data_IF_431369733956
#
_entry.id   IF_431369733956
#
_cell.length_a   1.000
_cell.length_b   1.000
_cell.length_c   1.000
_cell.angle_alpha   90.00
_cell.angle_beta   90.00
_cell.angle_gamma   90.00
#
_symmetry.space_group_name_H-M   'P 1'
#
loop_
_entity.id
_entity.type
_entity.pdbx_description
1 polymer ?
#
# COMPACT_ATOMS: atom_id res chain seq x y z
N UNK A 1 13.12 -26.88 15.73
CA UNK A 1 12.31 -26.51 14.86
C UNK A 1 12.23 -27.32 13.36
N UNK A 2 10.91 -27.86 12.78
CA UNK A 2 10.89 -28.22 11.83
C UNK A 2 11.56 -26.76 10.30
N UNK A 3 12.83 -27.46 10.01
CA UNK A 3 13.13 -25.98 8.92
C UNK A 3 12.86 -26.01 7.44
N UNK A 4 11.46 -27.46 7.09
CA UNK A 4 11.03 -27.19 6.11
C UNK A 4 9.57 -26.78 5.87
N UNK A 5 9.43 -25.98 4.70
CA UNK A 5 7.94 -25.87 4.48
C UNK A 5 7.37 -25.64 3.02
N UNK A 6 6.34 -25.50 2.80
CA UNK A 6 6.10 -25.32 1.32
C UNK A 6 6.59 -24.23 0.99
N UNK A 7 6.37 -23.02 1.49
CA UNK A 7 6.30 -22.06 0.88
C UNK A 7 7.31 -20.80 1.84
N UNK A 8 8.20 -20.27 1.64
CA UNK A 8 8.98 -19.08 2.15
C UNK A 8 8.79 -17.60 1.63
N UNK A 9 7.71 -17.02 2.25
CA UNK A 9 7.81 -15.75 2.02
C UNK A 9 8.68 -14.80 2.73
N UNK A 10 9.23 -13.84 1.88
CA UNK A 10 10.09 -12.84 2.45
C UNK A 10 9.27 -11.44 2.20
N UNK A 11 9.11 -10.67 3.64
CA UNK A 11 8.26 -9.38 3.93
C UNK A 11 7.20 -9.72 4.22
N UNK A 12 7.18 -9.23 5.38
CA UNK A 12 5.52 -9.35 6.38
C UNK A 12 4.98 -8.11 5.96
N UNK A 13 4.93 -7.27 5.17
CA UNK A 13 3.92 -5.99 4.25
C UNK A 13 2.65 -6.94 4.57
N UNK A 14 2.02 -5.94 3.88
CA UNK A 14 0.03 -6.29 3.75
C UNK A 14 0.18 -7.05 2.34
N UNK A 15 1.21 -7.32 1.70
CA UNK A 15 0.71 -8.16 0.55
C UNK A 15 1.40 -9.35 0.90
N UNK A 16 2.65 -9.46 1.07
CA UNK A 16 3.62 -10.59 2.02
C UNK A 16 2.74 -11.44 2.83
N UNK A 17 1.95 -10.77 4.03
CA UNK A 17 1.13 -11.45 5.19
C UNK A 17 -0.27 -11.76 4.27
N UNK A 18 -0.70 -10.79 3.49
CA UNK A 18 -2.33 -11.57 3.01
C UNK A 18 -1.90 -12.77 2.03
N UNK A 19 -0.30 -13.12 1.27
CA UNK A 19 -0.06 -14.14 0.74
C UNK A 19 0.21 -15.43 1.63
N UNK A 20 0.58 -15.04 2.59
CA UNK A 20 1.19 -16.16 3.63
C UNK A 20 -0.31 -16.85 4.15
N UNK A 21 -1.26 -15.80 4.50
CA UNK A 21 -2.76 -16.18 5.25
C UNK A 21 -3.47 -17.20 4.14
N UNK A 22 -3.92 -16.39 2.92
CA UNK A 22 -4.32 -17.83 1.56
C UNK A 22 -3.65 -18.91 1.28
N UNK A 23 -2.41 -18.93 1.49
CA UNK A 23 -1.55 -20.32 1.30
C UNK A 23 -1.92 -21.33 2.47
N UNK A 24 -2.19 -20.49 4.09
CA UNK A 24 -1.91 -21.03 4.68
C UNK A 24 -3.44 -21.93 4.93
N UNK A 25 -4.50 -21.26 4.73
CA UNK A 25 -5.49 -21.28 4.22
C UNK A 25 -6.09 -23.00 3.31
N UNK A 26 -5.47 -22.82 2.27
CA UNK A 26 -5.11 -24.01 1.54
C UNK A 26 -4.29 -24.67 1.59
N UNK A 27 -4.46 -25.18 3.25
CA UNK A 27 -3.26 -26.09 3.63
C UNK A 27 -2.08 -26.17 3.28
N UNK A 28 -1.49 -25.06 2.83
CA UNK A 28 -0.18 -25.07 3.29
C UNK A 28 0.93 -24.76 4.11
N UNK A 29 2.09 -25.02 4.35
CA UNK A 29 2.77 -25.01 5.22
C UNK A 29 3.87 -23.84 5.31
N UNK A 30 3.44 -22.76 5.51
CA UNK A 30 4.37 -21.29 5.24
C UNK A 30 4.84 -21.01 6.40
N UNK A 31 6.34 -20.41 5.93
CA UNK A 31 7.05 -19.30 6.57
C UNK A 31 7.49 -17.92 5.98
N UNK A 32 6.74 -17.39 7.13
CA UNK A 32 6.83 -15.72 6.81
C UNK A 32 8.15 -15.16 7.71
N UNK A 33 8.94 -14.58 6.50
CA UNK A 33 10.21 -14.19 7.40
C UNK A 33 10.27 -12.12 7.06
N UNK A 34 10.14 -11.67 8.67
CA UNK A 34 10.76 -10.12 7.82
C UNK A 34 12.21 -9.77 8.68
N UNK A 35 12.80 -8.78 8.55
CA UNK A 35 13.84 -8.37 9.00
C UNK A 35 13.56 -7.19 10.18
N UNK A 36 12.52 -7.02 10.07
CA UNK A 36 11.65 -5.82 11.06
C UNK A 36 10.16 -6.70 11.68
N UNK A 37 9.23 -6.23 12.26
CA UNK A 37 8.20 -6.44 13.09
C UNK A 37 7.00 -6.61 11.82
N UNK A 38 6.17 -7.14 11.54
CA UNK A 38 5.55 -7.06 10.49
C UNK A 38 4.63 -6.26 10.63
N UNK A 39 4.02 -5.80 9.28
CA UNK A 39 3.63 -4.05 8.78
C UNK A 39 4.74 -2.82 9.85
N UNK A 40 5.94 -2.92 9.98
CA UNK A 40 6.98 -2.24 10.19
C UNK A 40 7.09 -0.73 8.78
N UNK A 41 7.23 -1.88 8.16
CA UNK A 41 7.75 -0.42 6.70
C UNK A 41 6.64 -0.04 6.37
N UNK A 42 6.20 0.29 5.15
CA UNK A 42 5.51 0.73 3.90
C UNK A 42 3.85 0.26 4.57
N UNK A 43 3.56 -0.58 5.42
CA UNK A 43 1.97 -1.00 5.28
C UNK A 43 1.94 -0.89 6.54
N UNK A 44 2.79 -0.47 7.36
CA UNK A 44 2.66 0.18 8.87
C UNK A 44 2.65 2.30 8.99
N UNK A 45 3.60 2.46 8.17
CA UNK A 45 3.72 3.74 8.11
C UNK A 45 2.63 4.45 6.53
N UNK A 46 1.81 3.48 6.11
CA UNK A 46 0.88 4.86 5.22
C UNK A 46 -0.36 5.29 6.00
N UNK A 47 -0.71 6.13 5.04
CA UNK A 47 -1.74 6.95 5.20
C UNK A 47 -3.27 6.15 5.80
N UNK A 48 -3.38 4.99 5.41
CA UNK A 48 -4.47 4.21 5.73
C UNK A 48 -5.69 4.61 4.49
N UNK A 49 -4.96 5.01 3.82
CA UNK A 49 -6.39 5.77 2.69
C UNK A 49 -7.10 4.77 1.88
N UNK A 50 -8.42 4.25 1.85
CA UNK A 50 -8.76 3.67 0.80
C UNK A 50 -9.67 4.25 -0.51
N UNK A 51 -9.24 4.21 -1.39
CA UNK A 51 -9.41 5.69 -2.56
C UNK A 51 -8.86 5.02 -4.05
N UNK A 52 -9.97 5.31 -5.10
CA UNK A 52 -10.08 5.07 -6.39
C UNK A 52 -9.74 6.64 -7.24
N UNK A 53 -9.87 7.59 -6.43
CA UNK A 53 -9.19 9.26 -6.77
C UNK A 53 -7.69 8.90 -7.08
N UNK A 54 -7.19 7.97 -6.37
CA UNK A 54 -5.29 8.31 -6.23
C UNK A 54 -4.63 7.04 -7.01
N UNK A 55 -5.84 6.04 -7.43
CA UNK A 55 -5.37 4.82 -8.28
C UNK A 55 -5.48 5.17 -9.97
N UNK A 56 -4.20 4.66 -10.30
CA UNK A 56 -4.04 4.72 -11.68
C UNK A 56 -5.41 4.24 -12.70
N UNK A 57 -5.80 4.62 -13.95
CA UNK A 57 -6.77 3.77 -14.50
C UNK A 57 -6.99 2.40 -14.17
N UNK A 58 -5.76 1.63 -15.31
CA UNK A 58 -5.71 0.58 -15.48
C UNK A 58 -5.91 -0.40 -14.01
N UNK A 59 -5.37 0.04 -13.19
CA UNK A 59 -5.27 -0.72 -11.72
C UNK A 59 -6.64 -0.32 -10.98
N UNK A 60 -8.24 0.21 -11.63
CA UNK A 60 -9.18 0.87 -10.97
C UNK A 60 -10.03 -0.60 -10.26
N UNK A 61 -9.85 -1.78 -11.55
CA UNK A 61 -11.01 -2.40 -11.24
C UNK A 61 -10.05 -3.64 -10.07
N UNK A 62 -8.81 -3.53 -9.67
CA UNK A 62 -8.14 -4.33 -8.27
C UNK A 62 -8.15 -3.10 -7.17
N UNK A 63 -8.43 -2.19 -7.70
CA UNK A 63 -8.90 -1.38 -6.57
C UNK A 63 -10.04 -1.69 -5.71
N UNK A 64 -11.22 -1.74 -6.53
CA UNK A 64 -12.12 -2.04 -6.30
C UNK A 64 -12.57 -3.14 -5.91
N UNK A 65 -11.81 -4.35 -5.99
CA UNK A 65 -11.99 -5.59 -5.40
C UNK A 65 -11.16 -5.48 -4.24
N UNK A 66 -9.72 -5.01 -3.99
CA UNK A 66 -9.53 -4.46 -2.55
C UNK A 66 -10.17 -3.90 -1.93
N UNK A 67 -11.06 -2.61 -2.40
CA UNK A 67 -11.89 -2.09 -1.31
C UNK A 67 -12.96 -3.34 -1.01
N UNK A 68 -13.50 -3.62 -1.27
CA UNK A 68 -14.70 -4.97 -1.31
C UNK A 68 -14.26 -5.84 -0.15
N UNK A 69 -13.13 -6.18 -0.16
CA UNK A 69 -11.95 -6.99 0.83
C UNK A 69 -12.27 -5.84 1.99
N UNK A 70 -11.74 -4.69 2.07
CA UNK A 70 -11.81 -4.31 3.35
C UNK A 70 -13.15 -3.91 4.01
N UNK A 71 -14.16 -3.26 3.10
CA UNK A 71 -15.14 -3.83 3.29
C UNK A 71 -16.08 -5.24 4.13
N UNK A 72 -15.57 -6.28 3.59
CA UNK A 72 -16.09 -7.43 4.41
C UNK A 72 -15.06 -7.69 5.16
N UNK A 73 -14.51 -7.23 6.32
CA UNK A 73 -12.91 -7.43 6.27
C UNK A 73 -12.87 -8.76 7.49
N UNK A 74 -14.30 -9.32 7.80
CA UNK A 74 -14.79 -10.78 8.74
C UNK A 74 -14.43 -11.68 7.82
N UNK A 75 -14.75 -11.64 6.72
CA UNK A 75 -14.34 -12.99 5.64
C UNK A 75 -13.23 -13.27 5.63
N UNK A 76 -12.09 -12.58 5.86
CA UNK A 76 -10.82 -13.17 5.69
C UNK A 76 -9.84 -12.71 6.77
N UNK A 77 -10.07 -11.62 7.62
CA UNK A 77 -8.98 -10.66 8.70
C UNK A 77 -10.12 -10.92 9.91
N UNK A 78 -9.47 -10.32 10.87
CA UNK A 78 -10.05 -9.82 12.17
C UNK A 78 -11.40 -8.96 12.20
N UNK A 79 -12.29 -8.71 12.91
CA UNK A 79 -13.12 -7.37 13.16
C UNK A 79 -11.94 -6.13 13.79
N UNK A 80 -10.97 -6.46 14.56
CA UNK A 80 -10.70 -5.82 14.95
C UNK A 80 -10.09 -4.80 14.38
N UNK A 81 -10.62 -3.90 13.47
CA UNK A 81 -9.77 -2.60 12.89
C UNK A 81 -11.02 -1.70 12.48
N UNK A 82 -10.67 -0.78 12.97
CA UNK A 82 -11.77 0.11 12.35
C UNK A 82 -11.52 0.60 10.78
N UNK A 83 -12.08 -0.02 10.00
CA UNK A 83 -12.55 0.31 8.36
C UNK A 83 -14.03 1.03 8.55
N UNK A 84 -13.51 2.08 8.04
CA UNK A 84 -14.42 3.52 7.91
C UNK A 84 -15.14 3.43 6.09
N UNK A 85 -15.97 3.47 6.08
CA UNK A 85 -16.51 3.69 4.41
C UNK A 85 -16.88 5.26 4.81
N UNK A 86 -16.43 5.94 3.31
CA UNK A 86 -16.63 7.66 3.43
C UNK A 86 -16.76 7.70 1.93
N UNK A 87 -17.49 8.70 1.66
CA UNK A 87 -17.00 9.04 0.06
C UNK A 87 -16.11 9.72 0.26
N UNK A 88 -15.54 9.93 -1.30
CA UNK A 88 -13.73 10.71 -1.83
C UNK A 88 -14.61 12.02 -2.43
N UNK A 89 -13.77 12.44 -2.44
CA UNK A 89 -13.52 14.08 -3.23
C UNK A 89 -12.40 14.88 -3.61
N UNK A 90 -12.26 14.58 -4.88
CA UNK A 90 -10.75 14.91 -5.69
C UNK A 90 -11.24 16.22 -6.13
N UNK A 91 -10.19 17.30 -5.42
CA UNK A 91 -11.02 18.71 -5.65
C UNK A 91 -9.95 19.49 -6.90
N UNK A 92 -10.65 20.43 -7.12
CA UNK A 92 -9.82 21.61 -8.65
C UNK A 92 -10.46 22.54 -7.85
N UNK A 93 -8.82 23.28 -7.91
CA UNK A 93 -9.02 24.80 -7.85
C UNK A 93 -8.81 25.90 -9.20
N UNK A 94 -7.63 25.17 -9.77
CA UNK A 94 -7.74 26.34 -11.27
C UNK A 94 -8.20 25.60 -12.54
N UNK A 95 -8.51 25.96 -13.30
CA UNK A 95 -9.04 25.47 -14.67
C UNK A 95 -8.57 24.56 -15.13
N UNK A 96 -7.00 24.31 -15.35
CA UNK A 96 -6.11 23.43 -15.43
C UNK A 96 -6.25 21.71 -14.58
N UNK A 97 -6.46 21.73 -13.47
CA UNK A 97 -6.84 21.18 -12.32
C UNK A 97 -7.88 20.47 -12.88
N UNK A 98 -9.34 21.17 -13.14
CA UNK A 98 -10.54 20.80 -13.44
C UNK A 98 -10.54 19.87 -14.97
N UNK A 99 -9.61 20.37 -15.84
CA UNK A 99 -9.50 19.71 -17.19
C UNK A 99 -8.92 18.35 -16.89
N UNK A 100 -7.67 18.32 -16.02
CA UNK A 100 -7.26 16.96 -15.81
C UNK A 100 -8.45 16.26 -14.86
N UNK A 101 -8.91 16.58 -13.96
CA UNK A 101 -10.31 16.19 -13.54
C UNK A 101 -11.20 15.42 -14.07
N UNK A 102 -11.66 16.10 -14.91
CA UNK A 102 -12.69 15.68 -15.70
C UNK A 102 -12.08 14.60 -16.86
N UNK A 103 -10.76 14.83 -17.28
CA UNK A 103 -10.10 13.99 -17.74
C UNK A 103 -9.91 12.36 -17.15
N UNK A 104 -9.16 12.19 -16.13
CA UNK A 104 -9.27 11.35 -15.02
C UNK A 104 -10.49 10.41 -14.98
N UNK A 105 -10.99 11.02 -14.19
CA UNK A 105 -12.13 10.92 -14.16
C UNK A 105 -12.98 10.24 -15.13
N UNK A 106 -13.14 10.41 -16.31
CA UNK A 106 -13.41 9.56 -17.72
C UNK A 106 -12.63 8.15 -17.59
N UNK A 107 -11.56 8.49 -18.02
CA UNK A 107 -10.35 7.13 -18.33
C UNK A 107 -11.13 6.18 -17.27
N UNK A 108 -11.32 6.54 -15.68
CA UNK A 108 -11.05 5.93 -14.81
C UNK A 108 -12.47 5.00 -14.63
N UNK A 109 -13.49 6.10 -15.23
CA UNK A 109 -15.46 5.54 -15.35
C UNK A 109 -15.04 4.29 -16.74
N UNK A 110 -14.19 4.82 -17.57
CA UNK A 110 -14.36 3.54 -18.46
C UNK A 110 -13.60 2.55 -18.20
N UNK A 111 -12.74 2.26 -16.78
CA UNK A 111 -11.95 1.33 -16.04
C UNK A 111 -13.27 0.51 -14.49
N UNK A 112 -14.29 1.33 -14.47
CA UNK A 112 -15.53 0.97 -13.61
C UNK A 112 -15.53 1.70 -12.81
N UNK A 113 -14.88 2.69 -13.04
CA UNK A 113 -14.91 3.81 -10.95
C UNK A 113 -15.99 4.64 -10.75
N UNK A 114 -17.28 4.22 -11.86
CA UNK A 114 -18.20 5.21 -11.25
C UNK A 114 -18.05 6.83 -10.28
N UNK A 115 -17.27 7.60 -11.10
CA UNK A 115 -16.84 8.84 -10.48
C UNK A 115 -17.39 9.93 -11.13
N UNK A 116 -18.37 10.91 -10.43
CA UNK A 116 -19.44 11.65 -10.58
C UNK A 116 -18.55 12.95 -10.88
N UNK A 117 -18.81 13.67 -11.70
CA UNK A 117 -18.06 15.67 -11.46
C UNK A 117 -19.43 16.13 -10.98
N UNK A 118 -19.00 17.09 -9.64
CA UNK A 118 -19.91 18.03 -9.14
C UNK A 118 -19.34 19.25 -9.32
N UNK A 119 -20.02 20.59 -9.32
CA UNK A 119 -20.03 22.02 -9.05
C UNK A 119 -19.68 22.16 -7.45
N UNK A 120 -19.12 23.16 -7.36
CA UNK A 120 -18.82 24.17 -6.36
C UNK A 120 -19.92 23.53 -4.95
N UNK A 121 -20.78 23.89 -5.58
CA UNK A 121 -22.22 24.09 -4.45
C UNK A 121 -22.59 22.76 -4.11
N UNK A 122 -22.37 21.66 -4.95
CA UNK A 122 -22.87 20.31 -5.07
C UNK A 122 -21.89 19.70 -3.70
N UNK A 123 -20.53 19.76 -3.92
CA UNK A 123 -19.41 19.66 -3.47
C UNK A 123 -19.56 19.93 -1.91
N UNK A 124 -19.69 20.87 -1.73
CA UNK A 124 -20.00 21.81 -0.42
C UNK A 124 -21.22 21.16 0.43
N UNK A 125 -22.58 20.98 -0.47
CA UNK A 125 -23.51 19.89 0.08
C UNK A 125 -23.44 18.89 0.72
N UNK A 126 -22.19 18.11 0.01
CA UNK A 126 -21.58 16.73 0.71
C UNK A 126 -20.63 17.13 2.39
N UNK A 127 -19.51 17.86 1.61
CA UNK A 127 -18.65 18.22 2.21
C UNK A 127 -18.74 20.24 2.68
N UNK A 128 -19.10 20.22 3.88
CA UNK A 128 -19.83 21.88 3.76
C UNK A 128 -18.06 22.29 4.29
N UNK A 129 -16.73 21.40 5.10
CA UNK A 129 -16.08 21.91 5.33
C UNK A 129 -15.09 22.51 4.06
N UNK A 130 -14.98 22.16 3.19
CA UNK A 130 -14.75 22.60 1.72
C UNK A 130 -14.45 24.22 1.72
N UNK A 131 -13.24 24.57 1.34
CA UNK A 131 -13.24 25.77 1.13
C UNK A 131 -14.02 26.40 -0.24
N UNK A 132 -15.05 27.48 0.04
CA UNK A 132 -15.75 28.51 -1.09
C UNK A 132 -14.84 28.31 -2.23
N UNK A 133 -13.24 28.24 -2.76
CA UNK A 133 -12.77 28.25 -4.08
C UNK A 133 -12.43 27.39 -4.51
N UNK A 134 -12.66 26.12 -4.85
CA UNK A 134 -13.19 24.69 -5.24
C UNK A 134 -13.44 25.43 -6.32
N UNK A 135 -13.65 24.89 -7.74
CA UNK A 135 -14.31 25.29 -8.48
C UNK A 135 -14.66 24.48 -8.86
N UNK A 136 -14.51 22.62 -8.96
CA UNK A 136 -15.32 21.39 -8.91
C UNK A 136 -14.78 20.27 -8.07
N UNK A 137 -15.64 19.11 -7.97
CA UNK A 137 -14.76 18.00 -7.31
C UNK A 137 -15.53 16.84 -8.48
N UNK A 138 -14.42 15.73 -8.52
CA UNK A 138 -15.11 14.49 -8.81
C UNK A 138 -15.38 13.42 -7.27
N UNK A 139 -16.38 12.82 -7.87
CA UNK A 139 -16.97 12.32 -6.43
C UNK A 139 -16.85 10.65 -6.60
N UNK A 140 -16.91 10.08 -5.21
CA UNK A 140 -16.51 8.73 -5.38
C UNK A 140 -17.83 8.48 -4.49
N UNK A 141 -18.48 7.39 -4.35
CA UNK A 141 -19.32 7.01 -3.50
C UNK A 141 -18.46 5.68 -2.62
N UNK A 142 -17.04 5.17 -2.81
CA UNK A 142 -16.53 4.09 -2.42
C UNK A 142 -15.15 4.08 -2.33
N UNK A 143 -14.82 5.25 -1.29
CA UNK A 143 -13.33 5.37 -0.81
C UNK A 143 -13.76 5.07 0.46
N UNK A 144 -13.03 5.98 1.74
CA UNK A 144 -12.95 5.63 2.98
C UNK A 144 -11.16 5.03 3.54
N UNK A 145 -10.82 4.71 4.78
CA UNK A 145 -10.04 4.26 5.24
C UNK A 145 -9.87 3.10 6.60
N UNK A 146 -8.56 2.78 6.23
CA UNK A 146 -8.33 1.22 7.74
C UNK A 146 -7.26 2.11 8.21
N UNK A 147 -7.74 1.45 9.88
CA UNK A 147 -6.48 1.81 10.54
C UNK A 147 -5.14 1.34 10.25
N UNK A 148 -4.08 2.03 9.69
CA UNK A 148 -2.63 1.27 9.17
C UNK A 148 -2.33 0.56 10.55
N UNK A 149 -2.47 1.43 12.07
CA UNK A 149 -1.73 0.38 13.24
C UNK A 149 -2.60 -0.65 13.48
N UNK A 150 -4.03 -0.53 13.65
CA UNK A 150 -4.67 -1.46 14.07
C UNK A 150 -4.56 -3.03 12.58
N UNK A 151 -4.72 -2.50 11.55
CA UNK A 151 -4.54 -3.39 10.51
C UNK A 151 -2.88 -4.58 11.19
N UNK A 152 -1.89 -3.72 10.98
CA UNK A 152 -0.70 -4.87 11.36
C UNK A 152 -0.60 -5.76 12.60
N UNK A 153 -2.09 -5.15 13.72
CA UNK A 153 -2.06 -6.23 14.67
C UNK A 153 -3.05 -7.27 14.27
N UNK A 154 -3.93 -7.10 13.73
CA UNK A 154 -5.21 -7.64 13.30
C UNK A 154 -4.43 -8.90 12.02
N UNK A 155 -3.49 -8.53 11.45
CA UNK A 155 -2.98 -9.19 10.64
C UNK A 155 -2.09 -10.69 11.36
N UNK A 156 -1.30 -10.11 12.40
CA UNK A 156 -0.73 -10.77 13.80
C UNK A 156 -1.26 -11.95 13.81
N UNK A 157 -2.48 -11.06 14.25
CA UNK A 157 -3.19 -12.33 15.15
C UNK A 157 -4.28 -13.22 14.32
N UNK A 158 -4.27 -12.75 12.88
CA UNK A 158 -4.66 -14.15 12.19
C UNK A 158 -3.80 -14.67 11.45
N UNK A 159 -2.19 -14.33 10.91
CA UNK A 159 -1.37 -15.12 10.66
C UNK A 159 -1.14 -16.47 11.89
N UNK A 160 -0.99 -16.01 13.37
CA UNK A 160 -0.94 -16.43 14.20
C UNK A 160 -1.96 -18.00 14.43
N UNK A 161 -3.39 -17.70 14.08
CA UNK A 161 -4.75 -18.30 14.51
C UNK A 161 -4.12 -19.92 13.04
N UNK A 162 -3.45 -19.10 11.70
CA UNK A 162 -3.60 -20.42 11.20
C UNK A 162 -2.15 -21.26 11.27
N UNK A 163 -1.36 -20.82 12.07
CA UNK A 163 -0.98 -21.93 12.69
C UNK A 163 0.59 -21.27 11.68
N UNK A 164 0.91 -20.09 11.20
CA UNK A 164 1.99 -19.54 10.23
C UNK A 164 3.28 -19.66 10.56
N UNK A 165 4.43 -20.13 10.73
CA UNK A 165 5.80 -19.86 11.39
C UNK A 165 5.99 -18.23 11.33
N UNK A 166 6.50 -17.58 11.78
CA UNK A 166 6.64 -15.96 11.76
C UNK A 166 8.12 -15.80 12.41
N UNK A 167 8.95 -14.98 11.34
CA UNK A 167 10.13 -14.89 12.30
C UNK A 167 10.19 -13.16 11.66
N UNK A 168 9.98 -13.18 13.03
CA UNK A 168 10.32 -11.12 12.88
C UNK A 168 11.90 -10.69 13.50
N UNK A 169 12.36 -9.66 12.48
CA UNK A 169 13.80 -9.26 13.45
C UNK A 169 14.92 -9.99 12.46
N UNK A 170 14.77 -10.80 11.20
CA UNK A 170 15.10 -11.67 10.79
C UNK A 170 15.66 -11.52 9.01
N UNK A 171 16.54 -10.91 8.74
CA UNK A 171 17.05 -10.43 7.47
C UNK A 171 17.64 -11.68 6.96
N UNK A 172 17.02 -11.82 5.92
CA UNK A 172 17.26 -12.43 4.64
C UNK A 172 18.35 -12.10 3.99
N UNK A 173 19.65 -12.93 4.09
CA UNK A 173 21.26 -12.52 3.93
C UNK A 173 21.96 -12.97 2.80
N UNK A 174 20.75 -14.44 2.32
CA UNK A 174 21.11 -15.52 0.73
C UNK A 174 20.06 -16.64 0.46
N UNK A 175 20.29 -16.47 -0.70
CA UNK A 175 18.96 -17.14 -0.88
C UNK A 175 20.02 -18.27 -2.43
N UNK A 176 19.76 -19.26 -2.55
CA UNK A 176 20.29 -20.49 -3.37
C UNK A 176 18.64 -21.66 -3.35
N UNK A 177 19.15 -21.44 -5.39
CA UNK A 177 17.92 -23.18 -5.85
C UNK A 177 19.00 -24.10 -5.95
N UNK A 178 18.72 -25.44 -5.02
CA UNK A 178 18.95 -26.70 -5.86
C UNK A 178 17.53 -27.57 -6.20
N UNK A 179 17.77 -28.71 -5.58
CA UNK A 179 16.28 -29.23 -5.38
C UNK A 179 15.13 -28.12 -5.03
N UNK A 180 15.44 -27.47 -3.58
CA UNK A 180 14.32 -26.95 -3.07
C UNK A 180 15.25 -25.39 -3.06
N UNK A 181 14.16 -24.62 -2.91
CA UNK A 181 14.98 -22.74 -2.25
C UNK A 181 15.58 -22.90 -0.64
N UNK A 182 16.98 -22.94 -0.61
CA UNK A 182 17.42 -22.18 0.95
C UNK A 182 17.81 -21.27 0.83
N UNK A 183 17.10 -20.39 2.13
CA UNK A 183 16.96 -19.66 2.63
C UNK A 183 17.69 -19.01 3.97
N UNK A 184 18.88 -18.50 3.76
CA UNK A 184 19.28 -17.66 4.83
C UNK A 184 19.02 -17.17 5.31
N UNK A 185 18.81 -16.68 6.81
CA UNK A 185 18.36 -15.39 7.36
C UNK A 185 19.87 -15.18 8.64
N UNK A 186 20.02 -14.06 8.79
CA UNK A 186 20.65 -13.41 10.27
C UNK A 186 19.44 -12.77 10.94
N UNK A 187 20.00 -13.25 12.68
CA UNK A 187 18.78 -12.56 13.51
C UNK A 187 19.86 -12.72 14.67
N UNK A 188 20.36 -11.48 15.16
CA UNK A 188 21.58 -10.87 16.21
C UNK A 188 22.85 -11.72 15.83
N UNK A 189 23.21 -11.92 14.82
CA UNK A 189 24.58 -12.36 14.18
C UNK A 189 24.71 -14.02 14.10
N UNK A 190 23.36 -14.72 14.53
CA UNK A 190 22.89 -16.12 14.37
C UNK A 190 22.82 -16.73 12.64
N UNK A 191 23.21 -17.12 11.77
CA UNK A 191 22.61 -17.71 10.75
C UNK A 191 21.96 -18.82 10.78
N UNK A 192 20.72 -19.31 10.13
CA UNK A 192 20.05 -20.05 9.98
C UNK A 192 19.60 -20.24 8.58
N UNK A 193 19.30 -21.68 8.17
CA UNK A 193 19.17 -22.08 6.89
C UNK A 193 17.60 -22.59 7.03
N UNK A 194 16.48 -22.01 6.26
CA UNK A 194 15.34 -23.02 5.87
C UNK A 194 14.98 -22.95 4.42
N UNK A 195 14.40 -24.01 4.14
CA UNK A 195 14.02 -24.79 2.97
C UNK A 195 12.94 -24.32 2.30
N UNK A 196 12.33 -24.59 1.55
CA UNK A 196 10.61 -24.70 0.86
C UNK A 196 11.02 -24.98 -0.63
N UNK A 197 10.00 -25.30 -1.26
CA UNK A 197 10.02 -26.14 -2.78
C UNK A 197 9.35 -24.38 -3.46
N UNK A 198 8.56 -23.32 -2.81
CA UNK A 198 8.33 -22.84 -3.16
C UNK A 198 9.31 -21.16 -2.78
N UNK A 199 9.47 -20.06 -3.15
CA UNK A 199 9.60 -18.74 -2.76
C UNK A 199 8.58 -17.63 -2.60
N UNK A 200 8.44 -16.68 -2.01
CA UNK A 200 8.06 -15.54 -2.33
C UNK A 200 7.95 -14.46 -1.65
N UNK A 201 8.80 -13.67 -2.97
CA UNK A 201 9.38 -12.09 -2.72
C UNK A 201 8.35 -11.05 -2.58
N UNK A 202 8.40 -10.56 -1.44
CA UNK A 202 7.28 -9.38 -1.05
C UNK A 202 8.07 -7.66 -0.15
N UNK A 203 9.16 -7.80 -0.47
CA UNK A 203 9.93 -7.05 0.38
C UNK A 203 10.35 -5.38 -0.03
N UNK A 204 8.77 -4.89 -1.08
CA UNK A 204 8.94 -3.50 -0.79
C UNK A 204 9.99 -3.24 -1.71
N UNK A 205 10.30 -1.77 -1.01
CA UNK A 205 11.41 -0.93 -1.70
C UNK A 205 12.85 -1.73 -1.61
N UNK A 206 12.94 -2.72 -0.66
CA UNK A 206 14.25 -3.72 -0.88
C UNK A 206 13.88 -5.07 -2.01
N UNK A 207 13.24 -4.92 -2.87
CA UNK A 207 12.80 -6.06 -3.73
C UNK A 207 14.08 -6.17 -4.59
N UNK A 208 14.88 -5.03 -5.07
CA UNK A 208 15.88 -5.06 -5.80
C UNK A 208 16.75 -5.46 -5.25
N UNK A 209 17.38 -5.64 -4.37
CA UNK A 209 18.45 -5.83 -3.37
C UNK A 209 18.09 -7.28 -3.34
N UNK A 210 16.98 -8.10 -2.75
CA UNK A 210 17.01 -9.54 -2.84
C UNK A 210 17.19 -10.00 -4.18
N UNK A 211 16.14 -9.60 -4.99
CA UNK A 211 16.16 -9.88 -6.60
C UNK A 211 17.47 -10.59 -7.37
N UNK A 212 18.75 -9.58 -6.36
CA UNK A 212 19.83 -9.59 -6.92
C UNK A 212 20.81 -11.10 -6.38
N UNK A 213 20.09 -11.83 -4.91
CA UNK A 213 20.86 -12.75 -4.55
C UNK A 213 20.00 -13.89 -5.68
N UNK A 214 19.49 -13.78 -6.59
CA UNK A 214 18.87 -14.79 -7.28
C UNK A 214 19.27 -14.45 -9.06
N UNK A 215 20.33 -13.50 -9.14
CA UNK A 215 20.63 -12.99 -10.50
C UNK A 215 19.71 -12.27 -11.29
N UNK A 216 18.66 -11.92 -10.65
CA UNK A 216 17.66 -10.55 -11.25
C UNK A 216 17.62 -8.97 -10.84
N UNK A 217 17.91 -8.51 -11.62
CA UNK A 217 18.45 -6.76 -12.04
C UNK A 217 17.00 -5.98 -12.34
N UNK A 218 16.00 -5.34 -11.79
CA UNK A 218 15.19 -4.85 -12.06
C UNK A 218 15.75 -3.33 -11.50
N UNK A 219 15.54 -1.78 -11.94
CA UNK A 219 15.17 -0.58 -11.31
C UNK A 219 14.17 -0.64 -10.25
N UNK A 220 14.01 0.08 -9.10
CA UNK A 220 12.74 0.32 -8.25
C UNK A 220 13.59 1.61 -7.65
N UNK A 221 12.15 2.77 -7.74
CA UNK A 221 12.30 3.92 -7.38
C UNK A 221 12.02 3.92 -5.37
N UNK A 222 12.77 4.47 -5.22
CA UNK A 222 12.53 4.93 -3.55
C UNK A 222 11.88 5.81 -3.47
N UNK A 223 10.32 5.95 -3.22
CA UNK A 223 10.02 7.38 -2.89
C UNK A 223 10.05 7.58 -0.85
N UNK A 224 10.35 8.37 -0.65
CA UNK A 224 9.99 9.24 0.65
C UNK A 224 9.16 9.66 1.33
N UNK A 225 7.92 9.20 1.63
CA UNK A 225 6.68 10.22 1.44
C UNK A 225 6.62 10.21 3.32
N UNK A 226 6.14 11.64 3.33
CA UNK A 226 5.99 12.37 4.77
C UNK A 226 4.23 12.09 4.81
N UNK A 227 3.95 12.02 6.12
CA UNK A 227 2.72 12.43 7.04
C UNK A 227 2.52 12.94 8.13
N UNK A 228 1.47 13.59 8.03
CA UNK A 228 1.41 14.55 9.36
C UNK A 228 -0.04 13.99 9.66
N UNK A 229 -0.34 14.14 11.31
CA UNK A 229 -1.26 13.97 12.12
C UNK A 229 -1.49 15.19 12.36
N UNK A 230 -2.64 15.92 13.22
CA UNK A 230 -2.73 17.00 14.17
C UNK A 230 -3.39 15.99 15.18
N UNK A 231 -3.36 17.28 16.49
CA UNK A 231 -4.19 17.24 17.73
C UNK A 231 -5.56 16.90 17.15
N UNK A 232 -6.36 16.14 18.25
CA UNK A 232 -7.94 15.61 18.02
C UNK A 232 -8.63 17.27 17.81
N UNK A 233 -9.52 16.69 16.87
CA UNK A 233 -10.31 18.04 16.91
C UNK A 233 -11.50 17.73 16.30
N UNK A 234 -12.31 18.18 17.13
CA UNK A 234 -14.09 18.07 16.88
C UNK A 234 -14.46 17.38 15.61
N UNK A 235 -15.46 16.10 15.26
CA UNK A 235 -15.77 16.13 13.61
C UNK A 235 -16.28 16.94 12.72
N UNK A 236 -15.27 17.27 11.45
CA UNK A 236 -15.90 18.38 10.98
C UNK A 236 -15.70 17.95 9.29
N UNK A 237 -15.12 16.47 8.71
CA UNK A 237 -14.22 16.05 7.96
C UNK A 237 -15.13 14.84 7.70
N UNK A 238 -16.12 14.34 6.52
CA UNK A 238 -16.64 13.17 7.12
C UNK A 238 -16.68 12.48 5.27
N UNK A 239 -15.52 13.22 4.15
CA UNK A 239 -15.09 12.50 3.24
C UNK A 239 -13.67 12.43 3.36
N UNK A 240 -13.10 11.39 2.48
CA UNK A 240 -11.71 11.29 1.72
C UNK A 240 -11.16 12.56 0.76
N UNK A 241 -10.23 13.58 1.13
CA UNK A 241 -10.15 14.47 0.29
C UNK A 241 -9.07 14.50 -0.01
N UNK A 242 -9.06 14.40 -1.81
CA UNK A 242 -7.94 14.27 -2.51
C UNK A 242 -7.86 15.71 -3.25
N UNK A 243 -6.26 16.19 -4.31
CA UNK A 243 -6.57 17.15 -5.18
C UNK A 243 -6.42 16.44 -6.56
N UNK A 244 -6.78 17.29 -8.12
CA UNK A 244 -6.16 16.85 -9.18
C UNK A 244 -4.72 16.74 -9.33
N UNK A 245 -3.89 17.59 -8.79
CA UNK A 245 -2.87 17.42 -8.75
C UNK A 245 -1.91 16.92 -8.09
N UNK A 246 -2.65 15.78 -7.24
CA UNK A 246 -2.16 14.80 -6.22
C UNK A 246 -1.42 15.18 -5.33
N UNK A 247 -1.21 16.17 -4.61
CA UNK A 247 -0.21 16.91 -4.19
C UNK A 247 -1.16 17.04 -2.49
N UNK A 248 -2.26 16.29 -2.19
CA UNK A 248 -3.37 16.14 -1.28
C UNK A 248 -4.25 15.40 -1.00
N UNK A 249 -3.66 14.32 0.24
CA UNK A 249 -4.48 13.69 0.84
C UNK A 249 -5.23 13.82 2.28
N UNK A 250 -6.23 13.81 2.27
CA UNK A 250 -6.70 14.52 3.62
C UNK A 250 -7.85 13.56 4.18
N UNK A 251 -8.33 13.21 5.79
CA UNK A 251 -9.05 12.38 6.09
C UNK A 251 -9.16 12.73 7.55
N UNK A 252 -10.51 12.37 8.08
CA UNK A 252 -10.41 12.52 9.87
C UNK A 252 -10.53 11.08 9.94
N UNK A 253 -9.74 11.08 11.06
CA UNK A 253 -10.16 9.81 11.80
C UNK A 253 -11.53 9.89 12.96
N UNK A 254 -12.31 8.92 13.16
CA UNK A 254 -13.16 8.70 14.36
C UNK A 254 -12.41 9.29 15.68
N UNK A 255 -11.54 9.01 16.21
CA UNK A 255 -10.97 9.45 17.14
C UNK A 255 -10.84 11.26 17.30
N UNK A 256 -10.77 11.85 16.08
CA UNK A 256 -10.73 13.37 15.69
C UNK A 256 -9.82 13.95 15.24
N UNK A 257 -8.43 12.65 15.05
CA UNK A 257 -7.29 13.26 14.52
C UNK A 257 -7.77 13.50 13.06
N UNK A 258 -6.62 14.31 12.36
CA UNK A 258 -6.69 14.33 10.86
C UNK A 258 -5.41 13.68 10.42
N UNK A 259 -5.30 13.47 9.24
CA UNK A 259 -3.86 12.68 8.62
C UNK A 259 -4.17 13.37 7.27
N UNK A 260 -3.19 14.02 7.09
CA UNK A 260 -2.33 15.03 5.81
C UNK A 260 -1.45 14.03 5.34
N UNK A 261 -1.42 14.30 3.98
CA UNK A 261 -0.40 13.77 3.32
C UNK A 261 -0.78 13.96 1.61
N UNK A 262 -0.23 13.07 0.58
CA UNK A 262 -0.25 13.85 -0.83
C UNK A 262 1.30 13.56 -1.19
N UNK A 263 1.67 14.26 -2.70
CA UNK A 263 2.96 14.12 -3.03
C UNK A 263 4.03 14.59 -2.77
N UNK A 264 4.06 14.89 -1.30
CA UNK A 264 5.13 15.73 -0.80
C UNK A 264 6.31 14.98 -0.20
N UNK A 265 7.66 14.94 -0.80
CA UNK A 265 8.04 14.08 -0.76
C UNK A 265 9.66 14.56 0.84
N UNK A 266 9.89 13.32 0.97
CA UNK A 266 11.20 13.57 1.87
C UNK A 266 12.20 12.96 1.96
N UNK A 267 13.16 12.63 2.71
CA UNK A 267 14.39 12.52 2.09
C UNK A 267 14.77 10.83 2.76
N UNK A 268 14.89 9.63 2.07
CA UNK A 268 15.60 8.42 2.57
C UNK A 268 15.27 7.76 1.41
N UNK A 269 16.57 6.65 1.34
CA UNK A 269 16.60 5.51 0.70
C UNK A 269 16.84 3.91 1.65
N UNK A 270 16.79 3.35 0.79
CA UNK A 270 16.49 1.55 1.36
C UNK A 270 18.31 1.46 2.13
N UNK A 271 19.16 1.78 1.74
CA UNK A 271 20.46 1.96 2.68
C UNK A 271 20.38 3.04 3.75
N UNK A 272 19.78 3.91 3.83
CA UNK A 272 19.63 4.81 4.89
C UNK A 272 19.31 4.31 6.40
N UNK A 273 20.20 4.51 7.06
CA UNK A 273 19.81 4.38 8.61
C UNK A 273 18.45 5.72 9.01
N UNK A 274 18.12 6.56 8.51
CA UNK A 274 17.50 7.32 9.02
C UNK A 274 16.64 8.11 8.04
N UNK A 275 15.44 8.51 7.94
CA UNK A 275 14.59 9.14 7.18
C UNK A 275 14.44 10.83 7.75
N UNK A 276 14.81 11.68 6.55
CA UNK A 276 14.41 12.51 7.19
C UNK A 276 13.35 13.50 6.45
N UNK A 277 12.90 14.35 7.10
CA UNK A 277 11.86 15.49 6.84
C UNK A 277 12.30 16.61 5.84
N UNK A 278 11.46 17.09 5.00
CA UNK A 278 11.80 18.72 4.38
C UNK A 278 10.89 19.16 4.86
N UNK A 279 11.44 20.44 5.06
CA UNK A 279 10.23 21.54 6.15
C UNK A 279 9.79 22.25 5.03
N UNK A 280 9.78 22.76 3.78
CA UNK A 280 9.51 23.52 2.94
C UNK A 280 8.53 22.98 2.58
N UNK A 281 8.27 21.11 2.15
CA UNK A 281 7.38 20.23 1.75
C UNK A 281 6.06 20.31 2.83
N UNK A 282 6.26 19.96 4.27
CA UNK A 282 5.47 19.91 5.02
C UNK A 282 4.62 21.31 5.53
N UNK A 283 5.23 22.21 5.40
CA UNK A 283 4.89 23.72 5.06
C UNK A 283 3.42 23.62 4.00
N UNK A 284 4.37 23.24 3.31
CA UNK A 284 3.62 23.21 1.63
C UNK A 284 2.39 22.27 1.82
N UNK A 285 2.40 21.22 2.22
CA UNK A 285 1.63 20.67 2.76
C UNK A 285 0.12 20.97 3.22
N UNK A 286 0.67 21.55 4.75
CA UNK A 286 -0.49 21.92 5.61
C UNK A 286 -1.06 23.34 4.67
N UNK A 287 -0.59 24.18 4.55
CA UNK A 287 -0.98 25.55 3.63
C UNK A 287 -2.41 24.90 2.60
N UNK A 288 -1.59 24.12 1.43
CA UNK A 288 -2.47 23.01 0.94
C UNK A 288 -3.48 22.59 1.76
N UNK A 289 -3.36 21.77 2.94
CA UNK A 289 -4.69 20.67 3.42
C UNK A 289 -5.49 22.65 4.26
N UNK A 290 -4.99 23.10 4.69
CA UNK A 290 -5.75 24.47 5.25
C UNK A 290 -6.65 24.98 4.04
N UNK A 291 -5.98 25.83 2.70
CA UNK A 291 -6.68 25.67 1.51
C UNK A 291 -8.00 25.26 0.78
N UNK A 292 -7.70 24.22 1.29
CA UNK A 292 -8.83 23.10 0.91
C UNK A 292 -9.89 22.85 1.81
N UNK A 293 -9.28 22.74 3.70
CA UNK A 293 -10.37 23.09 4.39
C UNK A 293 -9.80 23.50 5.66
N UNK A 294 -10.74 25.20 5.45
CA UNK A 294 -9.99 26.24 6.49
C UNK A 294 -10.00 25.78 7.89
N UNK A 295 -10.85 24.83 8.01
CA UNK A 295 -10.97 24.55 9.51
C UNK A 295 -9.46 24.32 10.30
N UNK A 296 -8.83 23.61 9.39
CA UNK A 296 -7.48 23.20 9.99
C UNK A 296 -6.44 24.53 10.04
N UNK A 297 -7.07 25.77 9.83
CA UNK A 297 -6.17 26.70 10.35
C UNK A 297 -5.57 27.25 11.46
N UNK A 298 -6.14 26.58 12.60
CA UNK A 298 -6.45 26.86 13.94
C UNK A 298 -6.14 25.69 14.83
N UNK A 299 -5.33 24.41 14.04
CA UNK A 299 -4.93 22.98 15.07
C UNK A 299 -3.50 23.12 14.88
N UNK A 300 -2.99 22.25 15.62
CA UNK A 300 -1.58 22.10 16.12
C UNK A 300 -1.17 21.00 15.68
N UNK A 301 0.05 20.61 15.14
CA UNK A 301 0.86 19.30 14.32
C UNK A 301 0.61 17.85 16.44
N UNK A 302 0.61 17.52 16.01
CA UNK A 302 0.67 16.02 16.93
C UNK A 302 1.77 15.07 16.63
N UNK A 303 1.96 14.92 15.51
CA UNK A 303 2.91 14.09 14.45
C UNK A 303 3.46 14.00 13.16
N UNK A 304 4.85 13.46 12.76
CA UNK A 304 5.03 13.94 11.63
C UNK A 304 5.69 12.63 11.31
N UNK A 305 5.85 11.76 10.56
CA UNK A 305 6.80 10.45 10.11
C UNK A 305 7.14 10.11 8.65
N UNK A 306 7.85 9.40 8.20
CA UNK A 306 7.63 9.30 7.06
C UNK A 306 7.95 7.56 6.37
N UNK A 307 7.73 7.16 5.60
CA UNK A 307 7.18 5.64 5.19
C UNK A 307 8.17 5.74 3.35
N UNK A 308 8.50 4.20 3.15
CA UNK A 308 9.66 4.05 2.24
C UNK A 308 8.88 3.75 1.25
N UNK A 309 8.08 3.82 -0.31
CA UNK A 309 7.15 3.41 -1.05
C UNK A 309 8.21 3.18 -2.17
N UNK A 310 8.03 2.05 -2.88
CA UNK A 310 9.02 1.47 -4.23
C UNK A 310 7.47 1.88 -5.21
N UNK A 311 8.18 2.18 -6.05
CA UNK A 311 7.69 2.57 -7.60
C UNK A 311 8.79 2.02 -8.32
N UNK A 312 8.07 1.37 -9.85
CA UNK A 312 8.84 0.78 -10.87
C UNK A 312 8.82 1.80 -12.22
N UNK A 313 9.62 2.04 -12.74
CA UNK A 313 9.01 2.86 -14.12
C UNK A 313 8.38 3.30 -14.46
N UNK A 314 7.34 2.32 -14.82
CA UNK A 314 6.37 1.99 -15.46
C UNK A 314 5.16 2.74 -13.98
N UNK A 315 5.67 2.27 -13.63
CA UNK A 315 4.25 2.47 -11.98
C UNK A 315 3.22 1.88 -11.78
N UNK A 316 3.43 0.45 -12.55
CA UNK A 316 2.68 -0.76 -12.69
C UNK A 316 3.19 -1.65 -11.63
N UNK A 317 1.75 -2.67 -11.09
CA UNK A 317 2.60 -3.63 -10.13
C UNK A 317 3.65 -4.60 -10.60
N UNK A 318 4.56 -5.62 -9.41
CA UNK A 318 5.17 -6.36 -9.65
C UNK A 318 4.28 -7.70 -9.19
N UNK A 319 3.78 -8.60 -9.92
CA UNK A 319 3.49 -9.81 -9.47
C UNK A 319 3.15 -10.87 -10.38
N UNK A 320 3.34 -11.97 -10.07
CA UNK A 320 3.78 -12.96 -10.84
C UNK A 320 5.29 -14.13 -10.31
N UNK A 321 5.32 -14.92 -11.57
CA UNK A 321 6.25 -15.69 -11.48
C UNK A 321 8.22 -14.91 -12.06
N UNK A 322 9.12 -14.99 -11.03
CA UNK A 322 10.86 -14.79 -11.60
C UNK A 322 10.55 -15.40 -12.47
N UNK A 323 11.41 -15.10 -13.73
CA UNK A 323 11.65 -16.21 -14.89
C UNK A 323 12.85 -16.62 -14.69
N UNK A 324 12.97 -17.82 -15.06
CA UNK A 324 14.41 -18.45 -15.12
C UNK A 324 14.28 -19.39 -13.39
N UNK A 325 13.64 -19.18 -12.61
CA UNK A 325 13.44 -19.31 -11.54
C UNK A 325 12.44 -19.80 -10.61
N UNK A 326 11.79 -21.74 -11.12
CA UNK A 326 10.75 -22.36 -10.86
C UNK A 326 11.11 -22.15 -9.45
N UNK A 327 9.35 -21.89 -9.53
CA UNK A 327 8.54 -21.83 -7.68
C UNK A 327 9.35 -20.63 -7.18
N UNK A 328 9.42 -19.99 -7.43
CA UNK A 328 9.91 -18.27 -7.70
C UNK A 328 8.97 -17.34 -7.79
N UNK A 329 8.22 -16.58 -6.90
CA UNK A 329 7.41 -15.78 -7.40
C UNK A 329 7.69 -14.46 -6.53
N UNK A 330 7.06 -13.19 -7.12
CA UNK A 330 7.40 -12.24 -6.49
C UNK A 330 5.77 -11.24 -6.54
N UNK A 331 5.75 -10.24 -5.49
CA UNK A 331 4.96 -9.28 -5.18
C UNK A 331 4.74 -7.83 -4.75
N UNK A 332 4.86 -6.45 -5.43
CA UNK A 332 4.93 -5.78 -4.83
C UNK A 332 5.02 -4.33 -5.68
N UNK A 333 5.69 -3.43 -5.12
CA UNK A 333 5.53 -1.93 -6.23
C UNK A 333 4.38 -1.22 -6.89
N UNK A 334 3.07 -1.45 -5.82
CA UNK A 334 2.04 -0.63 -5.97
C UNK A 334 1.89 0.56 -4.90
N UNK A 335 1.82 1.68 -6.16
CA UNK A 335 1.14 2.99 -5.79
C UNK A 335 -0.24 2.51 -5.47
N UNK A 336 -0.80 3.03 -4.16
CA UNK A 336 -2.12 2.98 -3.71
C UNK A 336 -2.44 1.46 -3.40
N UNK A 337 -0.91 0.47 -2.79
CA UNK A 337 -0.88 -0.38 -2.76
C UNK A 337 -1.85 -0.81 -1.13
N UNK A 338 -2.34 -0.08 -0.23
CA UNK A 338 -2.87 -0.40 0.46
C UNK A 338 -4.33 -0.62 0.09
N UNK A 339 -5.29 0.14 -0.06
CA UNK A 339 -6.41 -0.35 -1.26
C UNK A 339 -6.50 -1.84 -1.89
N UNK A 340 -5.75 -1.56 -2.86
CA UNK A 340 -5.69 -3.38 -3.76
C UNK A 340 -4.52 -4.45 -3.21
N UNK A 341 -3.68 -4.11 -2.05
CA UNK A 341 -2.66 -4.74 -1.85
C UNK A 341 -3.58 -6.08 -1.35
N UNK A 342 -4.70 -6.20 -0.45
CA UNK A 342 -5.05 -7.50 0.10
C UNK A 342 -5.53 -8.57 -1.13
N UNK A 343 -6.32 -7.86 -1.58
CA UNK A 343 -7.12 -8.38 -3.34
C UNK A 343 -5.50 -8.93 -4.37
N UNK A 344 -4.78 -8.48 -4.54
CA UNK A 344 -3.43 -8.35 -5.40
C UNK A 344 -2.60 -9.65 -4.46
N UNK A 345 -2.84 -9.96 -3.22
CA UNK A 345 -1.95 -10.81 -2.14
C UNK A 345 -2.81 -12.22 -2.55
N UNK A 346 -4.38 -11.60 -2.33
CA UNK A 346 -4.94 -13.24 -2.88
C UNK A 346 -4.47 -13.60 -4.33
N UNK A 347 -5.06 -12.53 -5.54
CA UNK A 347 -4.91 -13.46 -7.00
C UNK A 347 -3.01 -13.74 -6.78
N UNK A 348 -2.19 -13.87 -6.19
CA UNK A 348 -1.02 -14.11 -6.26
C UNK A 348 -0.84 -15.50 -5.48
N UNK A 349 -1.67 -15.85 -4.43
CA UNK A 349 -1.57 -16.67 -3.75
C UNK A 349 -2.89 -18.04 -4.46
N UNK A 350 -3.93 -17.48 -4.94
CA UNK A 350 -4.61 -18.17 -5.99
C UNK A 350 -3.49 -18.87 -7.45
N UNK A 351 -3.37 -17.74 -7.63
CA UNK A 351 -2.27 -18.02 -9.50
C UNK A 351 -0.79 -19.23 -8.40
N UNK A 352 -0.51 -19.28 -7.68
CA UNK A 352 0.60 -20.36 -7.00
C UNK A 352 -0.17 -21.06 -6.43
N UNK A 353 -1.31 -21.48 -6.34
CA UNK A 353 -2.43 -22.24 -5.72
C UNK A 353 -2.60 -23.12 -7.23
N UNK A 354 -2.18 -22.76 -8.47
CA UNK A 354 -2.98 -23.57 -10.01
C UNK A 354 -4.03 -23.02 -10.15
N UNK A 355 -4.44 -21.86 -9.69
CA UNK A 355 -5.97 -21.20 -9.95
C UNK A 355 -5.72 -20.45 -11.54
N UNK A 356 -6.40 -20.55 -12.54
CA UNK A 356 -6.76 -19.60 -13.65
C UNK A 356 -6.66 -18.22 -13.23
N UNK A 357 -5.58 -17.73 -12.84
CA UNK A 357 -5.33 -15.65 -12.93
C UNK A 357 -4.62 -15.44 -13.70
N UNK A 358 -5.26 -14.17 -14.08
CA UNK A 358 -3.96 -13.87 -15.58
C UNK A 358 -3.18 -12.57 -14.77
N UNK A 359 -2.14 -12.80 -14.90
CA UNK A 359 -0.75 -11.83 -14.09
C UNK A 359 0.33 -11.39 -15.08
N UNK A 360 -0.53 -11.31 -16.62
CA UNK A 360 0.58 -11.18 -17.80
C UNK A 360 0.89 -9.17 -17.73
N UNK A 361 0.14 -8.31 -17.61
CA UNK A 361 -0.03 -7.48 -17.21
C UNK A 361 1.37 -6.80 -16.25
N UNK A 362 1.66 -7.62 -15.19
CA UNK A 362 2.43 -7.48 -14.21
C UNK A 362 3.36 -8.25 -13.95
N UNK A 363 4.04 -8.70 -14.50
CA UNK A 363 5.19 -9.65 -15.24
C UNK A 363 6.13 -8.80 -14.82
N UNK A 364 7.11 -9.27 -14.22
CA UNK A 364 8.18 -8.83 -13.61
C UNK A 364 9.39 -8.78 -15.05
N UNK A 365 9.29 -9.34 -15.96
CA UNK A 365 10.04 -9.63 -17.46
C UNK A 365 10.32 -8.30 -18.40
N UNK A 366 9.10 -7.02 -18.10
CA UNK A 366 9.38 -6.46 -18.77
C UNK A 366 10.05 -5.22 -17.83
N UNK A 367 10.35 -5.50 -16.78
CA UNK A 367 11.47 -4.76 -16.03
C UNK A 367 13.08 -5.07 -16.21
N UNK A 368 13.04 -6.22 -16.40
CA UNK A 368 14.56 -7.17 -16.30
C UNK A 368 15.30 -6.20 -17.19
N UNK A 369 16.48 -5.15 -16.89
CA UNK A 369 17.56 -5.11 -17.58
C UNK A 369 17.74 -6.37 -18.50
N UNK A 370 18.12 -6.15 -19.74
CA UNK A 370 19.14 -7.38 -20.35
C UNK A 370 20.42 -6.74 -20.24
N UNK A 371 21.01 -7.87 -20.00
CA UNK A 371 21.96 -7.50 -19.78
C UNK A 371 23.87 -7.41 -21.29
#
# INVERSE_FOLDING_TARGET
MNKTFDTIIVGAGIMGSTVALFLARAGKKVLLIDKSQIFRSASGSNAGTLTIHMTRASLVPYALKGWEMWMNLSEWLSRDIEVKHQPGLCLAFTEEEEKLLVERSKIRNDNGANIKILNSAEAQKIEPSLSKKIRCAAFSEIDGYAYANQTGLAYKKALQKENITILENSEVIKIKKNAKFSVTISNKNINQDYYADQIVLACGVWLGEILKMMNVKINLKCLAQQLIVTERMNNFLNSVITIANGKLSLKQFSNGNVLIGGGWPGVGETKDKFTSTIPENLIGNIRLACYATPELKNTRISRIWLGLEAETDDAMPIIGKIPDNEGAYIIGSVHSGYTSGPYMGKLLSEYILGKNVNLDSFNISRLIQKQ
#
